data_IF_557240597546
#
_entry.id   IF_557240597546
#
_cell.length_a   1.000
_cell.length_b   1.000
_cell.length_c   1.000
_cell.angle_alpha   90.00
_cell.angle_beta   90.00
_cell.angle_gamma   90.00
#
_symmetry.space_group_name_H-M   'P 1'
#
loop_
_entity.id
_entity.type
_entity.pdbx_description
1 polymer ?
#
# COMPACT_ATOMS: atom_id res chain seq x y z
N UNK A 1 -10.62 -10.83 13.31
CA UNK A 1 -10.06 -10.35 12.18
C UNK A 1 -9.57 -10.80 11.14
N UNK A 2 -9.85 -10.99 9.67
CA UNK A 2 -9.28 -11.78 8.82
C UNK A 2 -7.83 -11.22 8.32
N UNK A 3 -7.49 -12.19 8.10
CA UNK A 3 -5.80 -11.75 7.28
C UNK A 3 -5.49 -12.39 6.18
N UNK A 4 -4.64 -11.65 4.85
CA UNK A 4 -4.43 -12.55 3.77
C UNK A 4 -5.86 -12.80 3.19
N UNK A 5 -6.89 -12.15 2.70
CA UNK A 5 -8.26 -13.05 2.52
C UNK A 5 -7.95 -12.67 0.56
N UNK A 6 -7.97 -14.02 0.12
CA UNK A 6 -8.24 -14.27 -1.50
C UNK A 6 -9.25 -13.45 -1.52
N UNK A 7 -9.10 -12.17 -2.36
CA UNK A 7 -10.16 -11.81 -3.08
C UNK A 7 -10.12 -11.39 -4.61
N UNK A 8 -10.60 -13.04 -5.35
CA UNK A 8 -10.57 -13.26 -6.51
C UNK A 8 -9.26 -14.33 -7.49
N UNK A 9 -9.01 -14.07 -8.46
CA UNK A 9 -8.36 -15.39 -9.71
C UNK A 9 -7.06 -14.95 -9.57
N UNK A 10 -6.57 -13.66 -9.11
CA UNK A 10 -5.39 -13.39 -8.89
C UNK A 10 -4.23 -13.41 -7.80
N UNK A 11 -3.03 -12.99 -7.87
CA UNK A 11 -1.95 -13.14 -6.61
C UNK A 11 -2.55 -12.09 -5.32
N UNK A 12 -3.42 -11.33 -5.91
CA UNK A 12 -4.25 -10.15 -5.24
C UNK A 12 -4.54 -10.39 -3.23
N UNK A 13 -3.75 -10.52 -2.96
CA UNK A 13 -4.33 -11.03 -1.20
C UNK A 13 -4.67 -9.75 -0.50
N UNK A 14 -5.75 -9.31 -0.40
CA UNK A 14 -6.40 -8.47 0.59
C UNK A 14 -5.36 -8.58 2.42
N UNK A 15 -4.74 -7.43 2.56
CA UNK A 15 -3.96 -7.64 4.09
C UNK A 15 -4.76 -7.59 4.85
N UNK A 16 -6.15 -7.10 5.11
CA UNK A 16 -6.98 -7.33 6.09
C UNK A 16 -8.87 -6.82 5.87
N UNK A 17 -9.25 -7.94 6.62
CA UNK A 17 -11.02 -7.37 6.94
C UNK A 17 -11.24 -7.58 8.29
N UNK A 18 -11.59 -6.66 8.89
CA UNK A 18 -12.04 -5.91 9.83
C UNK A 18 -13.34 -6.29 9.92
N UNK A 19 -14.33 -6.70 11.05
CA UNK A 19 -15.61 -6.94 10.95
C UNK A 19 -15.73 -6.31 12.57
N UNK A 20 -16.84 -5.64 12.50
CA UNK A 20 -17.11 -4.86 14.16
C UNK A 20 -18.33 -4.12 14.30
N UNK A 21 -18.20 -3.60 15.37
CA UNK A 21 -20.05 -2.57 15.47
C UNK A 21 -20.45 -1.60 14.50
N UNK A 22 -19.03 -1.16 14.07
CA UNK A 22 -19.05 -0.25 13.28
C UNK A 22 -19.17 -0.30 11.73
N UNK A 23 -19.13 -1.69 11.20
CA UNK A 23 -18.98 -2.22 9.87
C UNK A 23 -18.12 -3.02 9.82
N UNK A 24 -18.52 -2.94 8.18
CA UNK A 24 -17.37 -3.78 7.66
C UNK A 24 -16.16 -3.16 7.11
N UNK A 25 -14.43 -3.16 7.01
CA UNK A 25 -13.45 -2.71 6.42
C UNK A 25 -12.56 -3.77 5.53
N UNK A 26 -12.17 -2.91 5.29
CA UNK A 26 -10.71 -3.52 4.44
C UNK A 26 -9.80 -2.81 4.30
N UNK A 27 -8.56 -3.31 5.17
CA UNK A 27 -7.53 -2.50 5.34
C UNK A 27 -6.10 -3.09 4.35
N UNK A 28 -5.36 -1.93 3.75
CA UNK A 28 -4.62 -2.09 2.79
C UNK A 28 -3.47 -0.99 3.60
N UNK A 29 -2.57 -1.65 3.81
CA UNK A 29 -1.52 -1.53 4.63
C UNK A 29 -0.46 -0.86 2.94
N UNK A 30 0.17 0.18 3.27
CA UNK A 30 1.25 0.84 2.06
C UNK A 30 2.14 1.54 2.80
N UNK A 31 3.53 0.63 3.14
CA UNK A 31 4.67 1.26 4.00
C UNK A 31 5.65 2.35 2.89
N UNK A 32 5.92 3.45 3.44
CA UNK A 32 6.89 4.57 2.39
C UNK A 32 7.19 5.28 3.41
N UNK A 33 8.43 4.02 4.23
CA UNK A 33 9.23 4.56 5.58
C UNK A 33 9.95 5.52 4.17
N UNK A 34 10.01 6.76 5.79
CA UNK A 34 10.92 8.43 5.13
C UNK A 34 10.52 8.85 3.98
N UNK A 35 9.51 8.65 3.27
CA UNK A 35 9.60 9.39 2.32
C UNK A 35 8.27 10.61 2.42
N UNK A 36 7.22 11.40 1.89
CA UNK A 36 6.68 12.29 1.60
C UNK A 36 5.29 12.38 0.82
N UNK A 37 4.34 12.03 1.86
CA UNK A 37 2.92 11.46 1.62
C UNK A 37 2.07 12.37 0.87
N UNK A 38 1.59 12.93 -0.41
CA UNK A 38 0.44 13.66 -0.63
C UNK A 38 -0.82 12.91 -0.68
N UNK A 39 -2.01 13.57 -0.20
CA UNK A 39 -3.32 12.81 -0.53
C UNK A 39 -4.10 13.98 -0.83
N UNK A 40 -4.45 13.38 -1.65
CA UNK A 40 -5.59 14.34 -2.75
C UNK A 40 -6.79 13.56 -3.11
N UNK A 41 -8.25 14.26 -3.51
CA UNK A 41 -9.55 13.17 -3.77
C UNK A 41 -9.12 12.20 -4.54
N UNK A 42 -8.42 12.21 -5.86
CA UNK A 42 -8.67 11.19 -6.48
C UNK A 42 -7.43 10.50 -6.58
N UNK A 43 -6.13 11.15 -6.16
CA UNK A 43 -5.22 9.81 -5.44
C UNK A 43 -3.92 10.34 -4.50
N UNK A 44 -3.02 9.76 -4.76
CA UNK A 44 -2.14 10.14 -3.63
C UNK A 44 -0.66 9.81 -4.08
N UNK A 45 -0.15 10.74 -4.18
CA UNK A 45 1.73 10.90 -4.49
C UNK A 45 2.20 10.13 -3.25
N UNK A 46 3.51 10.05 -3.66
CA UNK A 46 4.28 9.34 -3.09
C UNK A 46 6.03 10.02 -3.38
N UNK A 47 6.57 10.93 -2.63
CA UNK A 47 7.51 11.62 -3.05
C UNK A 47 7.47 12.21 -4.63
N UNK A 48 6.47 12.80 -4.46
CA UNK A 48 5.61 13.59 -6.13
C UNK A 48 5.30 12.13 -7.26
N UNK A 49 5.56 11.17 -6.58
CA UNK A 49 4.80 10.14 -8.04
C UNK A 49 4.10 9.68 -7.48
N UNK A 50 2.65 9.24 -8.72
CA UNK A 50 1.41 8.82 -8.56
C UNK A 50 1.38 7.54 -8.28
N UNK A 51 0.51 7.54 -7.53
CA UNK A 51 0.27 6.44 -7.43
C UNK A 51 -1.21 5.61 -7.29
N UNK A 52 -1.46 4.24 -7.65
CA UNK A 52 -2.89 3.73 -7.68
C UNK A 52 -3.72 3.03 -6.66
N UNK A 53 -3.12 3.25 -5.44
CA UNK A 53 -3.27 3.38 -3.73
C UNK A 53 -5.21 2.96 -3.37
N UNK A 54 -5.41 4.30 -4.54
CA UNK A 54 -7.07 4.30 -4.00
C UNK A 54 -7.81 3.81 -4.73
N UNK A 55 -7.73 3.67 -6.47
CA UNK A 55 -8.24 2.91 -6.78
C UNK A 55 -8.35 1.38 -6.35
N UNK A 56 -6.89 1.11 -6.53
CA UNK A 56 -6.91 -0.29 -5.99
C UNK A 56 -7.57 -0.78 -4.57
N UNK A 57 -7.72 0.15 -3.74
CA UNK A 57 -8.79 -0.41 -2.46
C UNK A 57 -9.78 0.14 -2.99
N UNK A 58 -10.50 0.87 -3.58
CA UNK A 58 -11.52 0.83 -3.68
C UNK A 58 -12.34 -0.72 -4.47
N UNK A 59 -11.19 -0.65 -6.02
CA UNK A 59 -11.68 -2.14 -6.06
C UNK A 59 -12.21 -3.56 -5.53
N UNK A 60 -10.47 -3.55 -4.20
CA UNK A 60 -10.70 -4.40 -3.20
C UNK A 60 -11.89 -4.28 -2.58
N UNK A 61 -12.30 -3.14 -1.83
CA UNK A 61 -13.83 -3.16 -0.68
C UNK A 61 -14.92 -3.14 -2.25
N UNK A 62 -15.05 -3.20 -3.27
CA UNK A 62 -16.24 -3.33 -3.65
C UNK A 62 -16.22 -5.16 -3.98
N UNK A 63 -15.15 -5.54 -4.15
CA UNK A 63 -15.16 -7.16 -4.40
C UNK A 63 -15.56 -7.97 -3.20
N UNK A 64 -14.94 -7.71 -1.92
CA UNK A 64 -14.96 -7.90 -0.77
C UNK A 64 -16.50 -7.72 -0.96
N UNK A 65 -16.80 -6.12 -0.88
CA UNK A 65 -18.29 -6.48 -0.59
C UNK A 65 -18.95 -7.44 -1.63
N UNK A 66 -19.00 -7.50 -2.90
CA UNK A 66 -19.74 -8.79 -3.60
C UNK A 66 -19.85 -10.01 -2.58
N UNK A 67 -18.39 -10.43 -2.60
CA UNK A 67 -18.15 -11.55 -2.28
C UNK A 67 -19.12 -12.08 -0.64
N UNK A 68 -19.19 -11.04 0.25
CA UNK A 68 -19.57 -11.27 1.48
C UNK A 68 -21.02 -10.88 1.57
N UNK A 69 -21.66 -10.56 0.30
CA UNK A 69 -23.17 -10.44 0.39
C UNK A 69 -23.65 -11.92 -0.08
N UNK A 70 -23.04 -12.17 -1.49
CA UNK A 70 -23.12 -13.73 -1.59
C UNK A 70 -23.58 -14.63 -0.49
N UNK A 71 -22.03 -14.85 -0.14
CA UNK A 71 -22.20 -15.70 1.42
C UNK A 71 -23.01 -15.27 2.70
N UNK A 72 -23.73 -13.77 2.69
CA UNK A 72 -24.43 -13.37 3.97
C UNK A 72 -25.70 -13.74 3.24
N UNK A 73 -26.37 -13.69 1.97
CA UNK A 73 -27.47 -13.51 1.61
C UNK A 73 -27.90 -12.06 2.10
N UNK A 74 -27.29 -10.96 1.84
CA UNK A 74 -27.96 -9.84 2.29
C UNK A 74 -26.61 -9.47 2.01
N UNK A 75 -27.15 -7.27 1.25
CA UNK A 75 -26.16 -6.46 1.23
C UNK A 75 -25.09 -6.17 2.27
N UNK A 76 -24.10 -6.48 1.69
CA UNK A 76 -22.82 -5.69 3.21
C UNK A 76 -21.75 -4.78 2.64
N UNK A 77 -22.37 -3.79 2.89
CA UNK A 77 -20.73 -2.41 2.34
C UNK A 77 -19.85 -2.73 3.09
N UNK A 78 -18.94 -2.52 2.48
CA UNK A 78 -17.33 -2.32 2.86
C UNK A 78 -16.94 -1.00 2.82
N UNK A 79 -16.14 -0.41 3.83
CA UNK A 79 -15.48 0.73 3.79
C UNK A 79 -13.92 0.55 3.90
N UNK A 80 -13.33 0.78 2.45
CA UNK A 80 -12.02 0.87 2.30
C UNK A 80 -10.98 1.67 2.60
N UNK A 81 -9.98 1.15 3.69
CA UNK A 81 -8.62 2.03 4.06
C UNK A 81 -7.42 1.87 3.79
N UNK A 82 -7.04 2.88 3.09
CA UNK A 82 -5.39 2.68 3.30
C UNK A 82 -4.87 3.24 4.27
N UNK A 83 -4.37 2.51 5.17
CA UNK A 83 -2.83 2.48 6.35
C UNK A 83 -1.59 2.92 5.33
N UNK A 84 -1.42 4.07 5.45
CA UNK A 84 0.15 4.78 5.67
C UNK A 84 1.00 4.95 6.40
N UNK A 85 1.88 3.81 6.55
CA UNK A 85 2.91 3.36 7.39
C UNK A 85 4.32 3.86 7.17
N UNK A 86 5.12 4.72 8.42
CA UNK A 86 6.75 4.60 8.30
C UNK A 86 6.93 6.21 7.43
N UNK A 87 5.75 6.81 7.03
CA UNK A 87 5.82 8.17 6.22
C UNK A 87 6.36 9.05 6.80
N UNK A 88 7.58 9.36 6.59
CA UNK A 88 8.06 11.19 7.32
C UNK A 88 7.43 12.04 7.36
N UNK A 89 6.58 12.48 6.40
CA UNK A 89 5.35 13.38 6.30
C UNK A 89 3.87 12.80 5.50
N UNK A 90 3.05 13.32 5.69
CA UNK A 90 1.84 12.78 5.43
C UNK A 90 1.18 13.95 5.22
N UNK A 91 0.84 14.69 4.36
CA UNK A 91 0.06 15.74 4.46
C UNK A 91 -1.40 15.23 3.61
N UNK A 92 -2.77 16.12 3.69
CA UNK A 92 -4.05 15.18 3.42
C UNK A 92 -4.70 17.04 2.61
N UNK A 93 -4.28 17.07 1.75
CA UNK A 93 -4.78 18.47 0.95
C UNK A 93 -6.32 18.33 0.35
N UNK A 94 -6.93 17.42 0.50
CA UNK A 94 -8.43 17.13 -0.10
C UNK A 94 -8.67 14.83 0.67
N UNK A 95 -9.62 15.23 0.95
CA UNK A 95 -10.02 13.48 1.57
C UNK A 95 -10.97 12.83 -0.09
N UNK A 96 -10.21 11.59 -0.54
CA UNK A 96 -11.10 11.20 -1.19
C UNK A 96 -12.29 10.53 -0.51
N UNK A 97 -13.42 10.80 -1.10
CA UNK A 97 -14.87 10.38 -1.09
C UNK A 97 -14.98 9.06 -0.67
N UNK A 98 -14.55 8.09 -1.34
CA UNK A 98 -14.75 6.92 -1.25
C UNK A 98 -13.87 5.95 -0.76
N UNK A 99 -12.58 6.36 -0.12
CA UNK A 99 -11.68 5.65 0.45
C UNK A 99 -11.14 6.49 1.50
N UNK A 100 -11.07 5.73 3.23
CA UNK A 100 -10.26 6.77 4.15
C UNK A 100 -8.98 6.31 4.08
N UNK A 101 -8.31 7.48 4.29
CA UNK A 101 -6.70 7.08 4.26
C UNK A 101 -6.51 7.35 5.42
N UNK A 102 -5.50 7.01 6.44
CA UNK A 102 -5.24 7.06 7.02
C UNK A 102 -3.31 6.73 7.77
N UNK A 103 -2.67 7.24 8.39
CA UNK A 103 -1.48 6.94 9.24
C UNK A 103 -1.76 6.15 10.60
N UNK A 104 -1.08 5.10 9.82
CA UNK A 104 -1.58 3.05 10.85
C UNK A 104 -1.72 4.03 12.31
N UNK A 105 -0.95 4.98 13.19
CA UNK A 105 -0.51 5.70 14.29
C UNK A 105 -2.34 6.10 14.58
N UNK A 106 -3.21 6.53 13.94
CA UNK A 106 -4.70 7.12 13.49
C UNK A 106 -5.41 5.78 13.75
N UNK A 107 -4.93 4.57 12.86
CA UNK A 107 -6.09 3.61 12.11
C UNK A 107 -7.21 3.29 13.19
N UNK A 108 -6.38 2.78 14.77
CA UNK A 108 -7.09 2.13 15.60
C UNK A 108 -7.94 3.20 16.16
N UNK A 109 -7.85 4.33 16.95
CA UNK A 109 -8.07 5.33 17.77
C UNK A 109 -8.99 5.75 16.31
N UNK A 110 -9.31 6.20 15.36
CA UNK A 110 -10.55 6.23 14.21
C UNK A 110 -11.60 5.22 13.73
N UNK A 111 -11.29 3.62 14.06
CA UNK A 111 -12.21 2.54 14.12
C UNK A 111 -12.91 2.48 15.38
N UNK A 112 -11.95 3.02 16.38
CA UNK A 112 -12.90 3.01 18.09
C UNK A 112 -13.67 4.36 18.12
N UNK A 113 -13.83 4.79 17.15
CA UNK A 113 -14.41 6.67 17.37
C UNK A 113 -15.55 6.43 16.38
N UNK A 114 -15.56 5.34 15.31
CA UNK A 114 -16.98 5.21 14.73
C UNK A 114 -18.19 4.54 15.36
N UNK A 115 -19.34 5.33 15.06
CA UNK A 115 -20.62 4.33 15.58
C UNK A 115 -20.72 3.52 15.30
N UNK A 116 -21.70 2.74 16.11
CA UNK A 116 -22.02 1.42 16.14
C UNK A 116 -23.16 1.18 14.85
N UNK A 117 -23.34 0.72 13.87
CA UNK A 117 -24.39 0.43 13.12
C UNK A 117 -24.75 -0.30 12.93
N UNK A 118 -23.89 -1.71 13.51
CA UNK A 118 -24.11 -3.18 13.36
C UNK A 118 -24.28 -3.68 15.02
N UNK A 119 -25.68 -4.55 15.27
CA UNK A 119 -25.57 -5.27 16.60
C UNK A 119 -24.84 -6.43 16.62
N UNK A 120 -24.72 -6.85 18.19
CA UNK A 120 -23.75 -7.50 18.68
C UNK A 120 -24.18 -8.81 17.22
N UNK A 121 -24.78 -9.22 17.10
CA UNK A 121 -25.35 -10.74 16.63
C UNK A 121 -25.40 -10.45 15.30
N UNK A 122 -25.50 -9.12 14.50
CA UNK A 122 -24.95 -8.88 13.02
C UNK A 122 -23.50 -9.27 13.05
N UNK A 123 -22.68 -8.45 14.03
CA UNK A 123 -21.60 -9.01 13.89
C UNK A 123 -20.77 -10.47 13.94
N UNK A 124 -21.33 -10.96 14.45
CA UNK A 124 -21.06 -12.37 14.79
C UNK A 124 -21.63 -13.18 13.65
N UNK A 125 -22.88 -13.11 12.92
CA UNK A 125 -22.82 -13.12 11.84
C UNK A 125 -22.19 -13.75 11.03
N UNK A 126 -22.05 -12.07 10.53
CA UNK A 126 -20.72 -11.70 9.31
C UNK A 126 -19.09 -12.03 9.28
N UNK A 127 -18.98 -12.22 11.27
CA UNK A 127 -17.72 -12.57 11.27
C UNK A 127 -18.07 -14.26 10.47
N UNK A 128 -18.65 -15.45 11.17
CA UNK A 128 -18.69 -16.73 11.12
C UNK A 128 -19.03 -16.82 9.40
N UNK A 129 -19.80 -16.45 8.95
CA UNK A 129 -19.84 -16.28 7.14
C UNK A 129 -18.26 -15.83 6.47
N UNK A 130 -18.07 -14.85 7.06
CA UNK A 130 -16.48 -14.47 6.54
C UNK A 130 -15.47 -15.58 6.92
N UNK A 131 -15.16 -16.58 8.17
CA UNK A 131 -14.30 -17.36 8.21
C UNK A 131 -14.62 -18.39 7.46
N UNK A 132 -15.62 -18.39 6.93
CA UNK A 132 -16.01 -20.08 5.48
C UNK A 132 -15.19 -19.41 4.45
N UNK A 133 -13.85 -20.42 4.05
CA UNK A 133 -13.91 -20.27 3.08
C UNK A 133 -14.19 -20.48 1.42
N UNK A 134 -15.18 -20.94 1.76
CA UNK A 134 -15.74 -20.90 0.64
C UNK A 134 -16.66 -19.24 0.50
N UNK A 135 -16.55 -18.61 1.49
CA UNK A 135 -17.05 -16.88 1.04
C UNK A 135 -16.50 -16.16 0.73
N UNK A 136 -15.07 -16.62 0.15
CA UNK A 136 -13.93 -16.03 -0.58
C UNK A 136 -13.91 -17.13 -1.94
N UNK A 137 -13.90 -16.44 -3.18
CA UNK A 137 -13.59 -16.96 -4.18
C UNK A 137 -12.45 -18.27 -4.32
N UNK A 138 -12.60 -19.16 -5.07
CA UNK A 138 -11.52 -20.30 -4.94
C UNK A 138 -10.08 -19.61 -4.70
N UNK A 139 -9.55 -20.13 -4.00
CA UNK A 139 -7.75 -20.11 -3.41
C UNK A 139 -7.69 -20.55 -5.58
N UNK A 140 -6.62 -20.28 -6.15
CA UNK A 140 -6.20 -20.96 -6.98
C UNK A 140 -5.31 -22.11 -6.27
N UNK A 141 -5.92 -23.15 -6.74
CA UNK A 141 -5.19 -24.67 -6.39
C UNK A 141 -3.72 -24.33 -6.02
N UNK A 142 -3.21 -24.56 -4.63
CA UNK A 142 -2.07 -23.91 -4.30
C UNK A 142 -1.18 -24.42 -5.34
N UNK A 143 -0.59 -23.41 -5.80
CA UNK A 143 0.23 -23.60 -7.23
C UNK A 143 1.57 -23.57 -6.13
N UNK A 144 2.30 -24.94 -6.21
CA UNK A 144 3.32 -25.40 -5.54
C UNK A 144 4.28 -24.13 -5.42
N UNK A 145 4.81 -23.68 -4.52
CA UNK A 145 5.41 -22.34 -4.76
C UNK A 145 6.67 -22.47 -4.54
N UNK A 146 7.69 -22.40 -6.05
CA UNK A 146 8.80 -22.92 -6.39
C UNK A 146 9.28 -21.22 -5.61
N UNK A 147 10.13 -22.33 -4.24
CA UNK A 147 11.41 -21.81 -3.54
C UNK A 147 11.95 -20.93 -4.07
N UNK A 148 13.18 -21.81 -5.24
CA UNK A 148 13.86 -21.63 -6.13
C UNK A 148 13.50 -19.86 -7.06
N UNK A 149 12.35 -20.10 -7.70
CA UNK A 149 12.53 -19.05 -8.23
C UNK A 149 11.83 -17.64 -7.25
N UNK A 150 11.40 -17.73 -5.93
CA UNK A 150 11.55 -17.15 -5.47
C UNK A 150 13.04 -16.35 -5.09
N UNK A 151 13.25 -17.28 -4.44
CA UNK A 151 15.28 -16.74 -4.37
C UNK A 151 16.05 -16.29 -5.80
N UNK A 152 15.60 -16.96 -6.84
CA UNK A 152 16.08 -15.91 -7.91
C UNK A 152 15.12 -14.64 -8.02
N UNK A 153 14.45 -14.58 -7.61
CA UNK A 153 13.56 -12.82 -7.32
C UNK A 153 14.66 -12.12 -6.43
N UNK A 154 14.59 -12.60 -5.83
CA UNK A 154 15.71 -12.08 -4.19
C UNK A 154 17.01 -11.56 -5.05
N UNK A 155 17.38 -12.14 -5.42
CA UNK A 155 19.03 -12.54 -6.28
C UNK A 155 18.74 -11.19 -7.38
N UNK A 156 17.45 -10.95 -8.18
CA UNK A 156 17.71 -9.99 -9.07
C UNK A 156 16.89 -8.76 -8.46
N UNK A 157 16.11 -8.85 -7.29
CA UNK A 157 16.22 -7.25 -6.60
C UNK A 157 17.12 -6.63 -6.26
N UNK A 158 18.12 -7.38 -6.08
CA UNK A 158 19.83 -6.82 -5.81
C UNK A 158 20.29 -6.07 -7.33
N UNK A 159 19.71 -6.29 -8.16
CA UNK A 159 19.72 -5.61 -9.66
C UNK A 159 19.39 -4.03 -9.79
N UNK A 160 18.07 -4.13 -9.17
CA UNK A 160 17.26 -2.69 -8.98
C UNK A 160 18.16 -1.88 -8.01
N UNK A 161 18.33 -2.23 -6.44
CA UNK A 161 19.34 -1.24 -6.03
C UNK A 161 20.74 -1.18 -6.03
N UNK A 162 21.15 -1.89 -7.58
CA UNK A 162 22.50 -1.78 -7.91
C UNK A 162 22.80 -0.75 -8.99
N UNK A 163 21.38 -0.65 -9.76
CA UNK A 163 21.21 0.21 -11.04
C UNK A 163 20.94 1.84 -10.04
N UNK A 164 19.92 2.20 -9.35
CA UNK A 164 20.13 3.22 -8.55
C UNK A 164 20.97 3.95 -8.11
N UNK A 165 21.85 2.96 -7.37
CA UNK A 165 23.66 3.26 -6.66
C UNK A 165 24.59 3.72 -7.64
N UNK A 166 24.13 2.73 -9.26
CA UNK A 166 25.17 3.52 -9.98
C UNK A 166 24.84 4.55 -10.77
N UNK A 167 23.37 4.89 -10.76
CA UNK A 167 23.34 6.30 -11.19
C UNK A 167 23.51 7.27 -10.53
N UNK A 168 23.41 6.87 -9.22
CA UNK A 168 23.52 7.75 -8.26
C UNK A 168 25.29 8.69 -8.02
N UNK A 169 26.06 7.22 -8.05
CA UNK A 169 27.85 7.34 -7.87
C UNK A 169 28.03 7.96 -9.75
N UNK A 170 27.48 7.95 -10.63
CA UNK A 170 28.03 8.82 -12.45
C UNK A 170 27.42 10.54 -12.00
N UNK A 171 26.08 10.03 -11.40
CA UNK A 171 25.74 11.86 -11.29
C UNK A 171 27.41 12.75 -10.30
N UNK A 172 27.84 12.06 -9.06
CA UNK A 172 28.41 12.47 -8.22
C UNK A 172 29.76 12.82 -8.91
N UNK A 173 30.37 11.24 -9.73
CA UNK A 173 31.71 11.97 -11.10
C UNK A 173 31.59 12.81 -11.60
N UNK A 174 30.04 12.69 -12.55
CA UNK A 174 29.91 14.10 -13.43
C UNK A 174 30.78 15.45 -13.06
N UNK A 175 30.32 15.90 -11.95
CA UNK A 175 30.08 17.01 -10.75
C UNK A 175 31.39 17.40 -10.16
N UNK A 176 31.79 16.19 -9.87
CA UNK A 176 33.62 16.55 -9.64
C UNK A 176 34.57 16.67 -10.36
N UNK A 177 34.11 16.51 -11.48
CA UNK A 177 35.19 16.10 -12.84
C UNK A 177 35.14 17.64 -13.50
N UNK A 178 33.89 18.45 -13.27
CA UNK A 178 33.44 18.92 -14.02
C UNK A 178 33.95 20.82 -12.76
N UNK A 179 34.09 20.21 -12.09
CA UNK A 179 34.67 21.42 -10.62
C UNK A 179 36.21 21.58 -10.85
N UNK A 180 36.85 19.96 -10.86
CA UNK A 180 38.43 19.90 -11.17
C UNK A 180 38.49 20.21 -12.54
N UNK A 181 38.08 20.11 -13.47
CA UNK A 181 38.08 20.96 -14.54
C UNK A 181 38.09 22.56 -14.77
N UNK A 182 37.13 22.96 -13.83
CA UNK A 182 36.62 24.16 -13.85
C UNK A 182 37.90 25.03 -12.54
N UNK A 183 38.66 24.48 -11.61
CA UNK A 183 39.24 24.72 -10.88
C UNK A 183 40.79 25.09 -11.68
N UNK A 184 40.98 23.77 -12.43
CA UNK A 184 42.09 23.88 -13.68
C UNK A 184 42.44 24.71 -14.37
N UNK A 185 41.59 25.04 -14.79
CA UNK A 185 41.44 26.31 -16.08
C UNK A 185 41.63 27.43 -15.45
N UNK A 186 40.89 27.60 -13.84
CA UNK A 186 41.30 29.06 -13.49
C UNK A 186 42.42 28.90 -12.83
N UNK A 187 42.70 28.00 -11.69
CA UNK A 187 44.07 28.44 -11.29
C UNK A 187 45.20 27.96 -11.63
N UNK A 188 45.07 26.89 -12.56
CA UNK A 188 46.67 26.46 -12.96
C UNK A 188 46.94 27.39 -13.76
N UNK A 189 46.46 28.74 -14.52
CA UNK A 189 47.83 29.71 -14.90
C UNK A 189 48.53 30.64 -13.66
N UNK A 190 47.88 30.65 -12.68
CA UNK A 190 48.18 31.34 -11.36
C UNK A 190 49.65 30.88 -10.82
N UNK A 191 49.39 29.63 -10.82
CA UNK A 191 50.83 28.89 -10.29
C UNK A 191 52.24 28.81 -11.14
N UNK A 192 51.88 28.99 -12.41
CA UNK A 192 52.81 29.09 -13.16
C UNK A 192 53.71 30.25 -13.40
N UNK A 193 53.98 30.91 -12.66
CA UNK A 193 54.19 32.35 -12.95
C UNK A 193 55.18 33.08 -11.41
#
# INVERSE_FOLDING_TARGET
>A
MLHSVPIGTGPSDLDHVVIGPAGVFTINTKHHRGQHVWVGAKRILVSGQRTDHLRNAAHEAKRTSKLLSAAAGVPVGVTPIVAIVGAKRMTVRERPADVVVLRDTELVRWLRRRRAVLAPEQVLRLAAVAAQPSAWQRMPESEVVDHGAFDRLRVNVGRAVRRRVLWQLAVVGATASAVFGMWWSTVGPLLER
#
